data_IF_882617612578
#
_entry.id   IF_882617612578
#
_cell.length_a   1.000
_cell.length_b   1.000
_cell.length_c   1.000
_cell.angle_alpha   90.00
_cell.angle_beta   90.00
_cell.angle_gamma   90.00
#
_symmetry.space_group_name_H-M   'P 1'
#
loop_
_entity.id
_entity.type
_entity.pdbx_description
1 polymer ?
#
# COMPACT_ATOMS: atom_id res chain seq x y z
N UNK A 1 11.52 -24.61 -4.97
CA UNK A 1 11.41 -23.09 -4.55
C UNK A 1 13.15 -22.58 -3.81
N UNK A 2 13.62 -22.28 -4.60
CA UNK A 2 15.16 -22.21 -4.53
C UNK A 2 15.18 -20.57 -4.86
N UNK A 3 14.41 -20.37 -6.05
CA UNK A 3 14.74 -19.31 -6.72
C UNK A 3 14.08 -17.66 -6.27
N UNK A 4 13.21 -17.75 -5.52
CA UNK A 4 12.49 -17.05 -4.37
C UNK A 4 13.30 -16.53 -2.97
N UNK A 5 14.30 -17.53 -3.34
CA UNK A 5 15.77 -17.53 -1.68
C UNK A 5 16.91 -16.43 -2.07
N UNK A 6 17.01 -16.02 -3.22
CA UNK A 6 17.95 -15.72 -3.79
C UNK A 6 18.35 -14.24 -4.33
N UNK A 7 16.63 -13.61 -4.55
CA UNK A 7 16.59 -12.20 -4.33
C UNK A 7 15.85 -11.70 -3.25
N UNK A 8 15.96 -12.51 -1.56
CA UNK A 8 15.37 -11.63 -0.88
C UNK A 8 16.18 -11.10 0.28
N UNK A 9 17.73 -10.71 -0.17
CA UNK A 9 18.51 -10.04 0.48
C UNK A 9 19.67 -9.62 -0.88
N UNK A 10 19.06 -8.53 -1.59
CA UNK A 10 18.83 -7.44 -1.95
C UNK A 10 18.77 -6.19 -0.97
N UNK A 11 19.21 -5.16 -0.35
CA UNK A 11 18.71 -3.72 0.07
C UNK A 11 18.39 -3.06 -0.75
N UNK A 12 19.50 -3.23 -2.15
CA UNK A 12 18.94 -2.20 -2.90
C UNK A 12 17.42 -2.01 -3.72
N UNK A 13 17.04 -3.32 -3.81
CA UNK A 13 15.62 -3.47 -4.02
C UNK A 13 14.66 -2.98 -2.80
N UNK A 14 14.55 -3.11 -1.90
CA UNK A 14 13.69 -2.98 -0.71
C UNK A 14 13.60 -1.41 -0.49
N UNK A 15 15.23 -1.07 -0.89
CA UNK A 15 15.30 0.48 -0.96
C UNK A 15 14.29 1.06 -2.33
N UNK A 16 14.50 0.76 -3.20
CA UNK A 16 13.62 0.92 -4.81
C UNK A 16 12.16 1.21 -4.15
N UNK A 17 11.88 0.11 -3.37
CA UNK A 17 10.09 -0.10 -2.92
C UNK A 17 10.10 0.54 -1.79
N UNK A 18 10.53 0.83 -0.90
CA UNK A 18 10.70 1.88 0.13
C UNK A 18 10.35 3.26 -0.60
N UNK A 19 10.84 3.52 -1.56
CA UNK A 19 11.49 4.92 -2.41
C UNK A 19 10.13 5.12 -3.01
N UNK A 20 9.28 4.18 -3.44
CA UNK A 20 8.05 4.56 -4.29
C UNK A 20 7.02 5.28 -3.38
N UNK A 21 7.01 4.89 -2.21
CA UNK A 21 6.31 5.25 -1.06
C UNK A 21 6.06 6.57 -0.50
N UNK A 22 7.24 7.40 -1.19
CA UNK A 22 7.23 8.97 -1.20
C UNK A 22 6.10 9.46 -1.93
N UNK A 23 5.62 8.88 -2.76
CA UNK A 23 4.43 8.89 -3.84
C UNK A 23 3.14 8.51 -3.60
N UNK A 24 3.32 7.47 -3.52
CA UNK A 24 1.99 6.63 -3.11
C UNK A 24 1.54 6.40 -1.57
N UNK A 25 1.96 7.25 -0.52
CA UNK A 25 1.49 7.10 0.72
C UNK A 25 1.06 8.97 0.61
N UNK A 26 0.93 9.69 -0.16
CA UNK A 26 0.25 11.11 -0.53
C UNK A 26 -1.06 10.20 -0.90
N UNK A 27 -1.64 8.88 -1.46
CA UNK A 27 -2.84 9.18 -1.31
C UNK A 27 -3.72 8.30 -0.69
N UNK A 28 -3.16 8.31 0.65
CA UNK A 28 -3.99 7.94 1.38
C UNK A 28 -4.49 9.20 2.66
N UNK A 29 -5.17 9.20 3.85
CA UNK A 29 -5.63 10.14 4.60
C UNK A 29 -4.44 10.42 5.80
N UNK A 30 -3.72 9.69 6.06
CA UNK A 30 -2.50 9.95 6.91
C UNK A 30 -1.20 9.97 6.35
N UNK A 31 -0.48 10.45 5.60
CA UNK A 31 0.47 10.09 4.01
C UNK A 31 2.07 10.09 5.09
N UNK A 32 1.88 11.05 6.06
CA UNK A 32 2.94 11.30 6.67
C UNK A 32 3.62 9.70 7.62
N UNK A 33 2.18 9.11 8.37
CA UNK A 33 2.56 8.22 9.11
C UNK A 33 2.30 6.74 8.21
N UNK A 34 1.79 6.60 7.17
CA UNK A 34 1.83 5.62 6.13
C UNK A 34 3.62 5.45 6.02
N UNK A 35 4.10 6.50 5.20
CA UNK A 35 5.30 6.29 4.54
C UNK A 35 6.37 6.12 6.11
N UNK A 36 6.40 6.58 7.05
CA UNK A 36 7.26 6.25 8.44
C UNK A 36 7.14 4.72 8.26
N UNK A 37 5.54 3.78 8.36
CA UNK A 37 5.38 2.83 8.41
C UNK A 37 6.36 2.28 7.56
N UNK A 38 5.92 1.76 6.19
CA UNK A 38 7.28 1.59 5.43
C UNK A 38 8.30 1.70 4.94
N UNK A 39 9.04 2.96 5.18
CA UNK A 39 10.36 2.97 5.34
C UNK A 39 11.22 2.26 6.58
N UNK A 40 10.67 2.55 7.79
CA UNK A 40 10.96 1.19 9.18
C UNK A 40 11.26 0.11 8.83
N UNK A 41 10.67 -0.93 7.87
CA UNK A 41 11.17 -2.34 7.66
C UNK A 41 12.11 -2.31 7.08
N UNK A 42 12.93 -3.45 7.71
CA UNK A 42 14.40 -3.81 7.57
C UNK A 42 14.65 -4.96 6.86
N UNK A 43 13.88 -6.07 6.29
CA UNK A 43 13.75 -7.12 5.63
C UNK A 43 12.35 -6.99 4.47
N UNK A 44 12.10 -7.90 3.24
CA UNK A 44 11.42 -7.76 2.50
C UNK A 44 10.19 -8.44 3.83
N UNK A 45 10.14 -9.41 4.46
CA UNK A 45 9.03 -9.81 5.58
C UNK A 45 8.55 -8.71 5.79
N UNK A 46 9.25 -7.67 6.63
CA UNK A 46 9.05 -6.61 7.57
C UNK A 46 8.44 -5.74 6.52
N UNK A 47 8.51 -5.25 5.31
CA UNK A 47 7.72 -4.88 3.89
C UNK A 47 6.44 -5.24 3.93
N UNK A 48 6.56 -6.61 3.33
CA UNK A 48 5.15 -6.84 3.68
C UNK A 48 4.16 -6.99 4.68
N UNK A 49 4.56 -6.93 6.11
CA UNK A 49 3.79 -6.86 7.03
C UNK A 49 3.40 -5.19 7.06
N UNK A 50 4.25 -4.11 7.03
CA UNK A 50 4.20 -3.05 7.12
C UNK A 50 2.66 -2.52 6.03
N UNK A 51 3.06 -3.29 4.85
CA UNK A 51 1.50 -2.89 3.73
C UNK A 51 0.27 -3.64 4.52
N UNK A 52 0.68 -4.78 4.87
CA UNK A 52 -0.76 -5.08 5.37
C UNK A 52 -1.29 -4.43 6.47
N UNK A 53 -0.58 -3.76 7.14
CA UNK A 53 -0.98 -3.04 8.47
C UNK A 53 -1.42 -1.83 7.36
N UNK A 54 -0.76 -1.17 6.46
CA UNK A 54 -0.95 -0.25 6.34
C UNK A 54 -2.48 -0.14 5.46
N UNK A 55 -2.50 -1.30 4.79
CA UNK A 55 -4.26 -1.14 3.80
C UNK A 55 -5.36 -1.58 4.72
N UNK A 56 -4.39 -2.16 6.22
CA UNK A 56 -5.63 -2.47 6.89
C UNK A 56 -6.64 -1.55 7.89
N UNK A 57 -5.24 -0.58 8.23
CA UNK A 57 -5.35 0.82 9.39
C UNK A 57 -5.68 2.08 8.45
N UNK A 58 -5.17 2.14 7.51
CA UNK A 58 -5.46 3.64 6.80
C UNK A 58 -6.25 3.35 5.61
N UNK A 59 -6.40 4.94 5.24
CA UNK A 59 -7.84 4.89 4.16
C UNK A 59 -7.41 5.25 3.36
N UNK A 60 -7.55 4.33 1.33
CA UNK A 60 -7.08 4.86 0.69
C UNK A 60 -7.93 5.78 0.12
N UNK A 61 -7.48 7.00 -0.11
CA UNK A 61 -7.99 8.38 -0.61
C UNK A 61 -9.00 7.62 -2.24
N UNK A 62 -7.97 6.62 -3.04
CA UNK A 62 -8.92 6.08 -4.44
C UNK A 62 -9.97 5.47 -4.13
N UNK A 63 -10.26 4.71 -2.85
CA UNK A 63 -11.05 3.57 -2.55
C UNK A 63 -12.94 3.68 -2.59
N UNK A 64 -13.06 5.49 -2.62
CA UNK A 64 -14.18 5.54 -3.14
C UNK A 64 -14.92 6.03 -4.24
N UNK A 65 -14.26 5.56 -5.15
CA UNK A 65 -14.79 5.86 -6.57
C UNK A 65 -15.46 3.91 -6.90
N UNK A 66 -16.14 4.11 -5.94
CA UNK A 66 -17.56 2.81 -6.81
C UNK A 66 -18.17 3.76 -7.02
N UNK A 67 -18.36 4.08 -8.68
CA UNK A 67 -19.76 4.50 -8.95
C UNK A 67 -20.78 3.63 -8.68
N UNK A 68 -21.56 3.81 -7.65
CA UNK A 68 -23.05 3.18 -7.83
C UNK A 68 -23.45 3.24 -8.91
N UNK A 69 -23.39 1.95 -9.12
CA UNK A 69 -23.75 1.82 -11.30
C UNK A 69 -25.15 1.48 -10.87
N UNK A 70 -26.02 2.80 -11.35
CA UNK A 70 -27.19 3.54 -11.02
C UNK A 70 -27.66 4.20 -10.40
N UNK A 71 -27.52 5.71 -10.22
CA UNK A 71 -28.34 6.72 -9.51
C UNK A 71 -29.58 5.87 -8.88
N UNK A 72 -30.04 6.47 -7.44
CA UNK A 72 -31.22 5.95 -7.07
C UNK A 72 -32.54 6.36 -7.34
N UNK A 73 -32.11 7.35 -8.26
CA UNK A 73 -33.66 8.36 -9.30
C UNK A 73 -33.97 7.36 -10.31
N UNK A 74 -33.17 5.95 -10.44
CA UNK A 74 -33.46 5.31 -11.90
C UNK A 74 -33.49 3.78 -11.43
N UNK A 75 -33.44 3.76 -10.47
CA UNK A 75 -34.13 2.45 -9.54
C UNK A 75 -35.58 2.04 -9.91
N UNK A 76 -36.07 1.56 -10.93
CA UNK A 76 -37.67 0.91 -11.32
C UNK A 76 -38.08 0.39 -9.79
N UNK A 77 -39.06 0.26 -9.33
CA UNK A 77 -39.78 -0.09 -7.99
C UNK A 77 -40.46 -1.89 -9.05
#
# INVERSE_FOLDING_TARGET
MAYRKERDNNPSVLNAMKEYWAYLAESFDEPVRVFRKVRKAKSFIDYEEAIDQVFGNFHWAGSENKPSAIPDSLQWS
#
